data_IF_871142790017
#
_entry.id   IF_871142790017
#
_cell.length_a   1.000
_cell.length_b   1.000
_cell.length_c   1.000
_cell.angle_alpha   90.00
_cell.angle_beta   90.00
_cell.angle_gamma   90.00
#
_symmetry.space_group_name_H-M   'P 1'
#
loop_
_entity.id
_entity.type
_entity.pdbx_description
1 polymer ?
#
# COMPACT_ATOMS: atom_id res chain seq x y z
N UNK A 1 20.28 4.38 0.35
CA UNK A 1 19.05 5.40 0.95
C UNK A 1 18.02 5.75 -0.08
N UNK A 2 17.40 4.91 -0.78
CA UNK A 2 17.12 5.83 -1.94
C UNK A 2 15.08 6.07 -2.18
N UNK A 3 14.86 7.87 -1.20
CA UNK A 3 13.33 7.79 -0.97
C UNK A 3 12.65 6.99 -2.32
N UNK A 4 11.59 6.50 -2.18
CA UNK A 4 10.56 5.82 -3.42
C UNK A 4 10.62 7.21 -3.91
N UNK A 5 10.53 6.86 -5.22
CA UNK A 5 9.88 8.11 -6.25
C UNK A 5 8.51 8.18 -6.17
N UNK A 6 7.54 8.14 -5.51
CA UNK A 6 6.16 8.46 -5.00
C UNK A 6 6.32 9.14 -4.49
N UNK A 7 7.17 9.83 -3.65
CA UNK A 7 7.69 10.90 -2.69
C UNK A 7 7.76 12.71 -3.20
N UNK A 8 8.27 12.17 -4.37
CA UNK A 8 8.55 13.77 -5.48
C UNK A 8 7.28 14.18 -6.37
N UNK A 9 6.60 12.86 -6.24
CA UNK A 9 4.92 13.40 -7.33
C UNK A 9 4.28 14.03 -6.23
N UNK A 10 3.94 13.69 -4.65
CA UNK A 10 3.41 14.30 -3.90
C UNK A 10 3.67 15.54 -3.27
N UNK A 11 4.80 15.51 -3.39
CA UNK A 11 5.21 17.16 -2.67
C UNK A 11 5.27 18.15 -3.61
N UNK A 12 5.31 18.09 -5.60
CA UNK A 12 5.05 19.12 -6.05
C UNK A 12 3.90 19.16 -6.25
N UNK A 13 2.81 18.39 -6.01
CA UNK A 13 1.13 19.00 -6.39
C UNK A 13 0.40 19.82 -5.05
N UNK A 14 1.02 19.18 -3.49
CA UNK A 14 1.09 20.32 -3.00
C UNK A 14 1.59 21.64 -3.00
N UNK A 15 2.46 21.79 -3.45
CA UNK A 15 3.72 23.20 -3.47
C UNK A 15 3.15 23.98 -4.27
N UNK A 16 2.99 23.35 -5.30
CA UNK A 16 2.27 24.22 -6.54
C UNK A 16 0.45 25.02 -6.28
N UNK A 17 -0.41 24.12 -5.53
CA UNK A 17 -1.59 25.00 -5.38
C UNK A 17 -1.22 25.78 -4.20
N UNK A 18 -0.56 26.00 -2.95
CA UNK A 18 0.00 26.80 -2.29
C UNK A 18 0.83 27.88 -2.89
N UNK A 19 1.76 28.11 -3.69
CA UNK A 19 2.27 29.15 -4.44
C UNK A 19 1.45 29.64 -5.50
N UNK A 20 0.46 29.33 -6.08
CA UNK A 20 -0.58 29.46 -7.08
C UNK A 20 -1.04 30.69 -6.00
N UNK A 21 -1.66 30.15 -5.08
CA UNK A 21 -2.62 31.41 -3.88
C UNK A 21 -2.56 32.61 -3.90
N UNK A 22 -0.69 32.73 -3.31
CA UNK A 22 -0.56 33.83 -2.83
C UNK A 22 -0.20 34.80 -3.76
N UNK A 23 -0.28 34.66 -5.09
CA UNK A 23 0.08 35.82 -5.73
C UNK A 23 -1.42 36.79 -6.93
N UNK A 24 -2.28 36.49 -6.70
CA UNK A 24 -3.66 36.87 -7.36
C UNK A 24 -4.72 37.05 -5.98
N UNK A 25 -5.13 38.59 -6.92
CA UNK A 25 -6.04 39.13 -6.26
C UNK A 25 -7.49 38.59 -6.40
N UNK A 26 -7.49 38.43 -8.41
CA UNK A 26 -8.83 38.17 -9.28
C UNK A 26 -8.05 36.93 -9.55
N UNK A 27 -8.48 35.24 -9.53
CA UNK A 27 -8.11 34.64 -10.75
C UNK A 27 -8.50 34.63 -11.76
N UNK A 28 -7.81 34.60 -12.74
CA UNK A 28 -7.93 34.34 -14.17
C UNK A 28 -8.64 33.27 -14.53
N UNK A 29 -9.58 33.10 -15.73
CA UNK A 29 -10.53 31.85 -15.78
C UNK A 29 -9.30 30.83 -16.40
N UNK A 30 -8.07 31.31 -16.43
CA UNK A 30 -7.12 29.91 -16.83
C UNK A 30 -6.73 29.26 -15.23
N UNK A 31 -6.28 30.18 -13.92
CA UNK A 31 -5.97 29.43 -12.67
C UNK A 31 -7.40 28.91 -12.24
N UNK A 32 -8.30 28.93 -12.61
CA UNK A 32 -9.96 28.48 -11.84
C UNK A 32 -9.77 27.24 -12.80
N UNK A 33 -9.59 27.21 -14.16
CA UNK A 33 -9.81 25.66 -14.71
C UNK A 33 -8.60 24.69 -14.51
N UNK A 34 -7.25 25.31 -13.78
CA UNK A 34 -6.23 24.88 -13.40
C UNK A 34 -6.56 23.83 -11.98
N UNK A 35 -7.18 25.00 -11.13
CA UNK A 35 -7.91 24.40 -9.93
C UNK A 35 -8.37 23.55 -9.96
N UNK A 36 -9.28 23.35 -10.90
CA UNK A 36 -10.27 21.94 -11.02
C UNK A 36 -10.10 21.24 -11.63
N UNK A 37 -9.08 21.53 -12.98
CA UNK A 37 -8.39 20.28 -13.27
C UNK A 37 -7.93 19.37 -12.73
N UNK A 38 -6.79 19.59 -11.39
CA UNK A 38 -6.52 19.31 -10.45
C UNK A 38 -7.55 18.39 -9.32
N UNK A 39 -8.49 19.08 -9.11
CA UNK A 39 -9.22 18.00 -8.72
C UNK A 39 -9.54 17.05 -9.22
N UNK A 40 -10.00 16.82 -10.25
CA UNK A 40 -10.53 15.79 -11.23
C UNK A 40 -9.21 14.92 -11.45
N UNK A 41 -7.66 15.38 -11.70
CA UNK A 41 -6.87 14.60 -11.89
C UNK A 41 -6.67 13.64 -10.65
N UNK A 42 -6.90 14.64 -9.20
CA UNK A 42 -6.50 13.88 -7.80
C UNK A 42 -7.96 13.13 -7.59
N UNK A 43 -8.89 13.01 -8.08
CA UNK A 43 -9.97 12.25 -7.81
C UNK A 43 -9.60 10.97 -8.76
N UNK A 44 -9.34 10.77 -9.99
CA UNK A 44 -8.67 9.71 -11.08
C UNK A 44 -7.87 9.17 -9.66
N UNK A 45 -6.45 9.91 -9.86
CA UNK A 45 -5.20 9.06 -8.66
C UNK A 45 -6.07 8.22 -7.62
N UNK A 46 -7.04 9.21 -6.95
CA UNK A 46 -7.66 8.50 -5.49
C UNK A 46 -8.67 7.01 -6.28
N UNK A 47 -9.08 6.76 -7.68
CA UNK A 47 -9.44 5.67 -7.78
C UNK A 47 -8.73 4.43 -8.09
N UNK A 48 -7.67 5.16 -8.78
CA UNK A 48 -6.45 4.08 -9.10
C UNK A 48 -5.80 4.02 -7.90
N UNK A 49 -5.23 4.64 -6.92
CA UNK A 49 -4.75 3.60 -5.70
C UNK A 49 -5.40 3.31 -4.82
N UNK A 50 -7.08 3.10 -5.16
CA UNK A 50 -7.68 2.21 -4.60
C UNK A 50 -7.81 1.09 -4.93
N UNK A 51 -7.97 1.08 -6.11
CA UNK A 51 -7.74 -0.18 -7.21
C UNK A 51 -6.52 -1.36 -6.66
N UNK A 52 -5.07 -0.33 -6.97
CA UNK A 52 -3.80 -1.17 -6.70
C UNK A 52 -4.39 -1.50 -5.35
N UNK A 53 -4.60 -0.65 -4.02
CA UNK A 53 -4.17 -1.28 -2.66
C UNK A 53 -5.47 -2.11 -2.64
N UNK A 54 -6.67 -2.16 -3.45
CA UNK A 54 -7.33 -3.80 -3.47
C UNK A 54 -6.90 -5.09 -4.05
N UNK A 55 -6.27 -4.99 -5.48
CA UNK A 55 -5.35 -5.94 -5.60
C UNK A 55 -4.13 -6.34 -4.89
N UNK A 56 -3.19 -5.25 -3.98
CA UNK A 56 -2.56 -5.96 -2.87
C UNK A 56 -3.29 -6.53 -1.89
N UNK A 57 -4.36 -5.96 -1.03
CA UNK A 57 -5.03 -6.73 -0.17
C UNK A 57 -5.42 -8.42 -0.53
N UNK A 58 -6.30 -8.48 -2.32
CA UNK A 58 -6.42 -9.49 -2.80
C UNK A 58 -5.72 -10.71 -2.36
N UNK A 59 -4.37 -10.21 -2.81
CA UNK A 59 -3.24 -11.02 -2.53
C UNK A 59 -2.47 -11.59 -1.48
N UNK A 60 -2.99 -11.01 -0.79
CA UNK A 60 -2.87 -10.72 0.91
C UNK A 60 -3.95 -12.00 1.12
N UNK A 61 -5.07 -11.87 0.84
CA UNK A 61 -5.94 -12.80 1.56
C UNK A 61 -5.63 -14.46 0.67
N UNK A 62 -5.33 -14.37 -0.85
CA UNK A 62 -4.73 -15.39 -1.21
C UNK A 62 -4.01 -16.25 -0.62
N UNK A 63 -2.97 -15.17 -0.10
CA UNK A 63 -1.75 -16.16 1.24
C UNK A 63 -2.33 -16.37 2.11
N UNK A 64 -3.53 -15.45 2.85
CA UNK A 64 -3.67 -16.01 3.97
C UNK A 64 -4.35 -17.60 3.91
N UNK A 65 -4.75 -17.98 2.72
CA UNK A 65 -5.45 -19.55 2.53
C UNK A 65 -4.45 -20.43 2.46
N UNK A 66 -3.37 -20.06 1.85
CA UNK A 66 -2.34 -20.91 2.07
C UNK A 66 -1.02 -21.15 3.39
N UNK A 67 -1.28 -19.96 4.16
CA UNK A 67 -1.36 -19.89 5.61
C UNK A 67 -1.77 -19.34 6.48
N UNK A 68 -2.91 -19.66 7.16
CA UNK A 68 -3.95 -19.11 8.25
C UNK A 68 -3.06 -17.96 9.03
N UNK A 69 -1.79 -17.94 9.69
CA UNK A 69 -1.35 -17.15 10.31
C UNK A 69 -1.10 -15.65 10.24
N UNK A 70 -1.43 -15.46 8.53
CA UNK A 70 -1.65 -14.28 8.41
C UNK A 70 -2.75 -13.18 8.18
N UNK A 71 -3.84 -14.42 8.67
CA UNK A 71 -5.60 -13.67 8.62
C UNK A 71 -5.23 -12.68 9.16
N UNK A 72 -4.69 -12.46 10.28
CA UNK A 72 -5.10 -11.17 11.53
C UNK A 72 -4.43 -10.09 10.39
N UNK A 73 -3.93 -9.97 9.40
CA UNK A 73 -3.03 -9.08 8.94
C UNK A 73 -4.48 -8.49 7.61
N UNK A 74 -4.68 -9.62 7.15
CA UNK A 74 -6.14 -9.65 6.24
C UNK A 74 -7.11 -8.84 6.90
N UNK A 75 -7.22 -9.05 8.21
CA UNK A 75 -8.65 -8.40 8.69
C UNK A 75 -8.42 -7.48 9.37
N UNK A 76 -7.18 -7.20 9.51
CA UNK A 76 -6.80 -5.24 9.61
C UNK A 76 -6.78 -4.54 8.49
N UNK A 77 -6.79 -5.19 7.18
CA UNK A 77 -7.23 -4.04 5.98
C UNK A 77 -8.25 -3.88 6.01
N UNK A 78 -9.12 -4.28 7.21
CA UNK A 78 -10.80 -4.16 6.99
C UNK A 78 -10.92 -2.96 7.47
N UNK A 79 -10.43 -2.95 8.83
CA UNK A 79 -10.24 -2.23 9.41
C UNK A 79 -9.59 -0.51 9.30
N UNK A 80 -8.52 -0.86 8.78
CA UNK A 80 -7.51 0.12 8.34
C UNK A 80 -8.15 1.03 6.76
N UNK A 81 -9.08 0.55 6.38
CA UNK A 81 -9.95 0.78 4.96
C UNK A 81 -11.08 2.03 5.46
N UNK A 82 -11.82 1.07 6.65
CA UNK A 82 -12.73 1.62 7.11
C UNK A 82 -12.66 3.24 7.70
N UNK A 83 -11.34 3.18 8.45
CA UNK A 83 -10.56 4.40 8.90
C UNK A 83 -10.71 5.47 7.79
N UNK A 84 -10.07 5.13 6.95
CA UNK A 84 -9.70 6.15 5.50
C UNK A 84 -10.87 6.48 5.32
N UNK A 85 -11.68 5.51 4.93
CA UNK A 85 -13.33 5.72 4.11
C UNK A 85 -14.15 6.70 5.13
N UNK A 86 -14.29 6.33 6.37
CA UNK A 86 -14.49 7.40 7.08
C UNK A 86 -14.04 8.92 7.54
N UNK A 87 -12.69 9.28 7.30
CA UNK A 87 -12.10 10.33 6.78
C UNK A 87 -12.16 11.05 6.01
N UNK A 88 -12.39 10.03 4.24
CA UNK A 88 -12.38 10.68 3.34
C UNK A 88 -13.93 11.38 2.85
N UNK A 89 -14.88 10.70 3.90
CA UNK A 89 -16.43 10.95 3.95
C UNK A 89 -16.89 12.48 4.53
N UNK A 90 -16.11 12.65 5.72
CA UNK A 90 -15.67 13.71 6.47
C UNK A 90 -15.25 14.86 5.34
N UNK A 91 -14.04 15.13 4.90
CA UNK A 91 -13.55 15.62 3.94
C UNK A 91 -14.64 15.97 2.78
N UNK A 92 -15.28 14.88 1.58
CA UNK A 92 -16.57 15.33 1.42
C UNK A 92 -17.49 15.78 1.81
N UNK A 93 -17.86 15.39 3.00
CA UNK A 93 -18.76 16.68 3.29
C UNK A 93 -18.46 17.82 3.64
N UNK A 94 -17.66 18.35 4.25
CA UNK A 94 -16.53 19.82 3.64
C UNK A 94 -16.82 20.51 2.84
N UNK A 95 -16.28 19.57 1.65
CA UNK A 95 -16.62 19.99 0.21
C UNK A 95 -18.23 20.08 -0.28
N UNK A 96 -18.83 19.35 0.28
CA UNK A 96 -20.48 19.26 -0.01
C UNK A 96 -21.09 20.90 0.94
N UNK A 97 -20.01 21.18 2.35
CA UNK A 97 -20.88 22.07 3.10
C UNK A 97 -20.41 23.56 2.42
N UNK A 98 -18.75 23.59 1.74
CA UNK A 98 -18.65 24.52 1.04
C UNK A 98 -19.20 24.85 -0.55
N UNK A 99 -20.19 24.07 -0.71
CA UNK A 99 -20.80 24.46 -2.02
C UNK A 99 -22.27 24.54 -2.02
N UNK A 100 -22.75 24.55 -0.80
CA UNK A 100 -23.83 24.23 -0.24
C UNK A 100 -23.87 26.09 0.46
N UNK A 101 -22.93 26.62 0.85
CA UNK A 101 -22.77 27.98 1.34
C UNK A 101 -22.61 28.68 0.05
N UNK A 102 -22.06 28.31 -0.68
CA UNK A 102 -21.62 29.14 -2.10
C UNK A 102 -23.23 28.75 -2.94
N UNK A 103 -23.73 29.25 -2.83
CA UNK A 103 -25.28 28.73 -3.42
C UNK A 103 -25.30 27.73 -4.55
N UNK A 104 -24.66 26.63 -4.19
CA UNK A 104 -24.44 25.34 -5.24
C UNK A 104 -23.60 25.44 -6.39
N UNK A 105 -23.88 24.73 -7.44
CA UNK A 105 -23.13 24.91 -8.61
C UNK A 105 -23.58 25.98 -9.35
N UNK A 106 -22.76 26.23 -10.95
CA UNK A 106 -23.25 26.84 -11.66
C UNK A 106 -24.00 26.25 -12.63
N UNK A 107 -24.81 26.37 -13.08
CA UNK A 107 -25.58 25.77 -14.07
C UNK A 107 -24.52 26.62 -15.49
N UNK A 108 -25.34 25.47 -16.55
CA UNK A 108 -24.85 25.90 -17.68
C UNK A 108 -25.48 27.23 -18.03
N UNK A 109 -26.77 27.43 -17.98
CA UNK A 109 -27.21 28.72 -18.42
C UNK A 109 -26.64 30.44 -17.59
N UNK A 110 -26.22 29.91 -16.03
CA UNK A 110 -25.47 30.74 -15.50
C UNK A 110 -23.82 31.27 -15.53
N UNK A 111 -23.26 29.92 -16.21
CA UNK A 111 -21.81 29.91 -16.64
C UNK A 111 -21.99 30.98 -18.18
N UNK A 112 -23.31 30.26 -19.11
CA UNK A 112 -22.69 31.13 -20.24
C UNK A 112 -23.39 32.38 -20.02
N UNK A 113 -24.25 32.91 -19.30
CA UNK A 113 -24.56 34.23 -18.69
C UNK A 113 -23.31 35.04 -18.30
N UNK A 114 -22.31 34.70 -17.73
CA UNK A 114 -21.06 35.06 -17.07
C UNK A 114 -19.84 35.04 -18.56
N UNK A 115 -20.32 34.46 -19.59
CA UNK A 115 -19.30 34.26 -20.59
C UNK A 115 -18.10 33.85 -19.87
N UNK A 116 -18.14 32.96 -19.35
CA UNK A 116 -17.42 31.61 -18.60
C UNK A 116 -17.80 30.30 -18.54
N UNK A 117 -18.03 29.58 -19.58
CA UNK A 117 -18.40 28.38 -20.03
C UNK A 117 -17.81 27.38 -18.96
N UNK A 118 -16.32 27.53 -18.43
CA UNK A 118 -15.69 26.38 -17.71
C UNK A 118 -16.14 26.69 -16.47
N UNK A 119 -16.54 27.33 -16.31
CA UNK A 119 -17.80 27.57 -14.41
C UNK A 119 -18.81 26.48 -14.20
N UNK A 120 -19.24 25.88 -15.70
CA UNK A 120 -20.10 24.86 -15.60
C UNK A 120 -19.96 23.58 -15.10
N UNK A 121 -20.98 23.17 -13.72
CA UNK A 121 -20.63 22.00 -12.84
C UNK A 121 -19.49 22.49 -11.72
N UNK A 122 -19.36 23.83 -11.24
CA UNK A 122 -18.12 24.29 -10.50
C UNK A 122 -19.18 24.91 -9.60
N UNK A 123 -18.32 24.93 -8.22
CA UNK A 123 -19.42 25.70 -7.22
C UNK A 123 -19.43 27.35 -7.46
N UNK A 124 -20.02 28.11 -6.81
CA UNK A 124 -20.82 29.20 -7.08
C UNK A 124 -19.67 29.84 -6.52
N UNK A 125 -18.98 30.94 -6.61
CA UNK A 125 -18.50 32.11 -6.05
C UNK A 125 -17.19 31.48 -5.46
N UNK A 126 -16.43 30.83 -6.56
CA UNK A 126 -15.16 30.28 -6.58
C UNK A 126 -14.41 31.39 -5.99
N UNK A 127 -14.07 32.65 -6.40
CA UNK A 127 -13.39 33.44 -5.56
C UNK A 127 -13.33 33.72 -4.17
N UNK A 128 -14.14 33.53 -3.69
CA UNK A 128 -14.79 34.21 -2.12
C UNK A 128 -14.03 33.33 -1.16
N UNK A 129 -13.43 34.34 -0.82
CA UNK A 129 -11.97 34.20 0.38
C UNK A 129 -12.80 34.59 1.75
N UNK A 130 -14.05 35.28 1.68
CA UNK A 130 -14.57 35.38 3.03
C UNK A 130 -15.14 34.32 3.64
N UNK A 131 -15.96 33.53 2.47
CA UNK A 131 -16.46 32.04 3.25
C UNK A 131 -15.54 31.05 3.35
N UNK A 132 -14.15 31.15 3.21
CA UNK A 132 -12.98 30.13 3.54
C UNK A 132 -12.98 30.55 4.84
N UNK A 133 -12.36 31.84 5.13
CA UNK A 133 -12.15 31.95 6.29
C UNK A 133 -12.95 31.71 7.55
N UNK A 134 -14.47 32.71 6.89
CA UNK A 134 -15.12 32.30 8.41
C UNK A 134 -15.40 30.53 8.09
N UNK A 135 -15.18 29.32 7.31
CA UNK A 135 -15.62 28.09 7.57
C UNK A 135 -14.79 27.41 8.06
N UNK A 136 -12.99 28.06 7.99
CA UNK A 136 -11.54 26.94 8.08
C UNK A 136 -11.13 28.01 9.18
N UNK A 137 -11.07 29.13 9.24
CA UNK A 137 -10.55 29.86 10.99
C UNK A 137 -11.13 30.60 11.81
N UNK A 138 -12.43 30.95 11.67
CA UNK A 138 -13.13 31.85 12.41
C UNK A 138 -14.35 31.20 13.60
N UNK A 139 -15.18 30.61 12.21
CA UNK A 139 -16.31 29.62 12.36
C UNK A 139 -17.41 30.30 11.67
N UNK A 140 -18.49 29.18 11.70
CA UNK A 140 -19.76 29.71 10.69
C UNK A 140 -20.52 28.98 11.39
N UNK A 141 -22.02 29.74 11.20
CA UNK A 141 -23.16 29.47 11.51
C UNK A 141 -23.05 27.99 12.74
N UNK A 142 -22.54 29.14 13.72
CA UNK A 142 -22.75 28.19 14.84
C UNK A 142 -21.71 27.13 14.45
N UNK A 143 -21.34 26.47 14.04
CA UNK A 143 -19.81 25.55 13.68
C UNK A 143 -18.35 26.21 14.05
N UNK A 144 -17.67 25.60 15.08
CA UNK A 144 -16.33 25.57 15.46
C UNK A 144 -15.54 25.93 14.16
N UNK A 145 -14.49 26.53 14.11
CA UNK A 145 -13.34 26.51 12.99
C UNK A 145 -12.95 25.26 12.04
N UNK A 146 -13.31 24.95 11.46
CA UNK A 146 -13.06 23.60 10.26
C UNK A 146 -11.46 23.22 10.33
N UNK A 147 -10.55 24.06 10.00
CA UNK A 147 -9.17 24.19 9.81
C UNK A 147 -8.63 23.23 10.88
N UNK A 148 -9.13 23.72 12.22
CA UNK A 148 -8.49 23.01 13.06
C UNK A 148 -9.10 21.49 13.36
N UNK A 149 -10.27 21.68 13.37
CA UNK A 149 -10.66 20.19 13.77
C UNK A 149 -9.68 19.15 12.30
N UNK A 150 -10.26 19.71 11.19
CA UNK A 150 -9.60 19.04 10.28
C UNK A 150 -7.76 18.55 10.35
N UNK A 151 -6.98 19.19 10.81
CA UNK A 151 -5.33 19.05 11.34
C UNK A 151 -5.80 18.30 12.64
N UNK A 152 -6.55 18.15 13.52
CA UNK A 152 -6.57 17.18 14.30
C UNK A 152 -6.92 15.54 13.84
N UNK A 153 -8.33 15.58 12.72
CA UNK A 153 -8.77 14.35 12.55
C UNK A 153 -7.30 13.94 11.32
N UNK A 154 -6.73 14.71 10.70
CA UNK A 154 -5.17 14.32 9.67
C UNK A 154 -4.51 13.66 11.43
N UNK A 155 -4.09 14.27 11.90
CA UNK A 155 -3.08 13.33 12.97
C UNK A 155 -3.77 12.68 13.84
N UNK A 156 -5.43 12.31 14.33
CA UNK A 156 -5.67 10.97 14.52
C UNK A 156 -5.49 9.99 13.66
N UNK A 157 -6.01 10.22 12.56
CA UNK A 157 -5.98 9.27 11.45
C UNK A 157 -4.47 8.46 10.96
N UNK A 158 -3.73 9.43 11.43
CA UNK A 158 -1.82 8.87 11.35
C UNK A 158 -1.96 8.01 12.45
N UNK A 159 -2.06 8.79 13.42
CA UNK A 159 -1.72 7.60 14.77
C UNK A 159 -2.53 6.14 14.64
N UNK A 160 -4.07 6.65 14.01
CA UNK A 160 -4.51 4.93 13.99
C UNK A 160 -3.82 4.18 13.12
N UNK A 161 -3.20 4.72 12.04
CA UNK A 161 -2.84 3.82 11.29
C UNK A 161 -1.40 3.28 11.90
N UNK A 162 -0.79 3.83 12.81
CA UNK A 162 0.46 3.24 13.70
C UNK A 162 -0.20 2.25 14.73
N UNK A 163 -0.74 2.86 15.41
CA UNK A 163 -1.42 1.62 16.91
C UNK A 163 -2.25 0.50 16.22
N UNK A 164 -2.62 0.50 14.74
CA UNK A 164 -3.23 -0.65 13.87
C UNK A 164 -1.81 -1.40 13.48
N UNK A 165 -1.06 -1.21 13.24
CA UNK A 165 0.11 -2.23 13.13
C UNK A 165 1.09 -2.08 14.27
N UNK A 166 1.03 -1.12 15.48
CA UNK A 166 1.61 -1.96 16.53
C UNK A 166 0.87 -2.82 16.79
N UNK A 167 -0.63 -2.80 17.12
CA UNK A 167 -1.07 -4.46 17.79
C UNK A 167 -0.54 -5.53 17.41
N UNK A 168 -0.11 -5.94 16.02
CA UNK A 168 0.89 -7.08 15.37
C UNK A 168 2.03 -7.37 16.56
N UNK A 169 2.53 -6.74 17.41
CA UNK A 169 3.27 -7.14 18.04
C UNK A 169 2.87 -7.35 19.46
N UNK A 170 1.27 -7.29 19.74
CA UNK A 170 0.53 -7.82 20.89
C UNK A 170 1.00 -9.49 21.19
N UNK A 171 0.35 -9.71 22.51
CA UNK A 171 1.22 -11.18 23.18
C UNK A 171 1.87 -12.21 22.39
N UNK A 172 3.02 -11.25 21.74
CA UNK A 172 4.14 -12.08 21.76
C UNK A 172 4.20 -12.17 20.25
N UNK A 173 2.90 -11.82 19.63
CA UNK A 173 3.26 -11.27 17.67
C UNK A 173 2.71 -12.48 17.35
N UNK A 174 2.78 -12.54 15.70
CA UNK A 174 2.61 -12.97 15.13
C UNK A 174 3.34 -14.22 14.54
N UNK A 175 3.67 -15.84 15.00
CA UNK A 175 4.92 -16.24 15.26
C UNK A 175 5.37 -16.21 13.50
N UNK A 176 6.53 -16.51 13.01
CA UNK A 176 7.37 -16.53 12.27
C UNK A 176 7.22 -15.63 11.41
N UNK A 177 6.47 -14.69 11.82
CA UNK A 177 7.36 -13.24 11.18
C UNK A 177 7.80 -11.87 12.03
N UNK A 178 8.38 -10.95 11.23
CA UNK A 178 9.08 -10.13 11.85
C UNK A 178 8.29 -9.26 13.18
N UNK A 179 6.95 -9.93 13.16
CA UNK A 179 6.10 -9.46 14.48
C UNK A 179 6.37 -9.89 15.93
N UNK A 180 6.70 -11.20 15.58
CA UNK A 180 7.20 -11.40 16.87
C UNK A 180 8.35 -11.10 17.78
N UNK A 181 9.35 -10.18 16.87
CA UNK A 181 10.50 -9.72 17.30
C UNK A 181 10.63 -8.43 18.03
N UNK A 182 9.85 -8.07 19.48
CA UNK A 182 9.81 -6.73 20.13
C UNK A 182 11.21 -5.77 19.68
N UNK A 183 12.31 -6.21 19.45
CA UNK A 183 13.37 -5.18 19.19
C UNK A 183 13.23 -4.38 17.58
N UNK A 184 12.16 -4.96 16.47
CA UNK A 184 12.24 -4.82 14.97
C UNK A 184 11.16 -3.62 15.77
N UNK A 185 10.34 -3.80 16.82
CA UNK A 185 8.88 -3.08 16.58
C UNK A 185 9.00 -1.10 16.08
N UNK A 186 10.05 -0.65 17.25
CA UNK A 186 10.22 0.97 17.31
C UNK A 186 10.58 1.22 15.85
N UNK A 187 12.40 0.28 15.26
CA UNK A 187 12.72 0.65 14.43
C UNK A 187 11.27 0.57 12.59
N UNK A 188 10.73 -0.77 12.76
CA UNK A 188 9.41 -0.63 11.84
C UNK A 188 8.44 0.38 11.75
N UNK A 189 7.85 0.64 13.11
CA UNK A 189 6.89 1.85 13.07
C UNK A 189 7.38 3.25 12.41
N UNK A 190 8.53 3.35 12.78
CA UNK A 190 9.17 4.85 12.52
C UNK A 190 9.47 4.91 11.07
N UNK A 191 9.73 3.56 10.21
CA UNK A 191 10.27 2.89 9.22
C UNK A 191 8.48 3.82 8.32
N UNK A 192 7.61 3.24 8.51
CA UNK A 192 6.50 2.90 8.18
C UNK A 192 5.68 4.04 8.49
N UNK A 193 6.14 5.18 9.52
CA UNK A 193 5.76 6.71 10.01
C UNK A 193 6.47 8.13 8.86
N UNK A 194 7.73 7.76 8.18
CA UNK A 194 8.40 7.96 7.76
C UNK A 194 7.63 8.07 5.85
N UNK A 195 6.79 6.90 5.80
CA UNK A 195 6.24 6.34 4.37
C UNK A 195 5.07 6.63 4.31
N UNK A 196 4.20 7.46 5.41
CA UNK A 196 2.89 7.96 4.97
C UNK A 196 2.73 9.63 5.10
N UNK A 197 2.07 9.68 3.44
CA UNK A 197 2.04 10.66 2.37
C UNK A 197 1.28 12.00 3.85
N UNK A 198 0.52 11.44 4.31
CA UNK A 198 -0.69 11.96 5.48
C UNK A 198 0.22 12.76 6.58
N UNK A 199 0.06 13.63 6.34
CA UNK A 199 0.83 14.70 7.47
C UNK A 199 0.94 16.64 7.75
N UNK A 200 0.60 17.03 8.51
CA UNK A 200 0.61 18.27 8.69
C UNK A 200 2.27 19.35 9.40
N UNK A 201 2.81 18.53 9.40
CA UNK A 201 4.24 18.62 9.97
C UNK A 201 4.94 19.86 8.73
N UNK A 202 4.50 19.06 7.57
CA UNK A 202 5.85 19.59 6.44
C UNK A 202 5.16 20.67 5.78
N UNK A 203 3.81 21.19 6.12
CA UNK A 203 3.28 22.67 5.75
C UNK A 203 4.01 23.85 5.64
N UNK A 204 4.98 24.12 6.47
CA UNK A 204 5.93 25.37 6.67
C UNK A 204 6.66 25.67 6.25
N UNK A 205 7.38 26.28 5.92
CA UNK A 205 8.62 27.07 5.52
C UNK A 205 9.60 26.81 6.93
N UNK A 206 10.82 26.44 6.96
CA UNK A 206 11.05 26.34 8.43
C UNK A 206 11.22 28.09 8.93
N UNK A 207 10.66 29.06 8.02
CA UNK A 207 11.33 30.20 8.39
C UNK A 207 10.05 31.27 8.24
N UNK A 208 8.76 30.49 8.47
CA UNK A 208 7.35 30.86 8.43
C UNK A 208 7.50 31.17 9.80
N UNK A 209 7.15 32.66 10.63
CA UNK A 209 6.87 32.63 11.48
C UNK A 209 4.53 32.78 11.96
N UNK A 210 4.31 32.13 11.19
CA UNK A 210 3.02 31.38 11.50
C UNK A 210 2.84 30.16 12.21
N UNK A 211 2.86 29.82 13.35
CA UNK A 211 2.81 28.19 13.81
C UNK A 211 1.60 27.56 13.54
N UNK A 212 0.17 28.29 12.96
CA UNK A 212 -0.64 27.70 13.35
C UNK A 212 -1.15 27.06 11.69
N UNK A 213 -1.79 25.79 11.35
CA UNK A 213 -1.71 25.00 10.15
C UNK A 213 -2.53 25.60 9.60
N UNK A 214 -4.53 26.00 10.14
CA UNK A 214 -5.83 25.68 10.00
C UNK A 214 -5.06 27.78 9.01
N UNK A 215 -4.13 28.55 9.92
CA UNK A 215 -4.25 29.78 9.41
C UNK A 215 -2.93 30.11 8.12
N UNK A 216 -2.10 28.51 7.73
CA UNK A 216 -1.56 29.03 6.74
C UNK A 216 -1.73 28.20 5.69
N UNK A 217 -3.04 27.05 5.88
CA UNK A 217 -3.46 26.72 5.20
C UNK A 217 -4.26 27.13 4.15
N UNK A 218 -5.48 27.72 4.68
CA UNK A 218 -6.48 28.48 4.63
C UNK A 218 -6.73 29.80 4.32
N UNK A 219 -5.74 30.48 4.95
CA UNK A 219 -5.90 32.06 5.26
C UNK A 219 -5.70 32.49 3.93
N UNK A 220 -6.83 33.74 3.10
CA UNK A 220 -6.86 34.40 1.96
C UNK A 220 -7.14 33.18 0.71
N UNK A 221 -7.28 31.79 1.33
CA UNK A 221 -7.52 31.03 0.31
C UNK A 221 -9.48 30.98 -0.47
N UNK A 222 -9.06 30.84 -1.56
CA UNK A 222 -10.66 30.85 -1.97
C UNK A 222 -11.25 29.23 -2.05
N UNK A 223 -12.51 29.82 -2.71
CA UNK A 223 -13.25 28.23 -2.89
C UNK A 223 -12.55 27.25 -4.41
N UNK A 224 -12.26 27.97 -5.67
CA UNK A 224 -11.53 27.47 -6.30
C UNK A 224 -9.86 26.63 -5.86
N UNK A 225 -9.38 27.48 -4.96
CA UNK A 225 -8.13 26.95 -3.90
C UNK A 225 -8.17 25.46 -3.12
N UNK A 226 -9.40 25.68 -2.57
CA UNK A 226 -9.32 24.59 -1.31
C UNK A 226 -10.26 23.64 -1.51
N UNK A 227 -11.24 23.36 -2.65
CA UNK A 227 -12.12 22.65 -3.09
C UNK A 227 -10.69 21.74 -3.84
N UNK A 228 -10.35 21.71 -4.42
CA UNK A 228 -8.64 21.01 -5.26
C UNK A 228 -7.81 20.49 -3.75
N UNK A 229 -7.97 21.24 -2.88
CA UNK A 229 -6.80 20.57 -1.84
C UNK A 229 -7.30 19.89 -1.03
N UNK A 230 -8.67 20.36 -0.53
CA UNK A 230 -9.25 19.06 0.77
C UNK A 230 -9.52 17.40 -0.48
N UNK A 231 -9.62 17.39 -2.02
CA UNK A 231 -8.97 16.17 -2.49
C UNK A 231 -7.80 15.76 -2.25
N UNK A 232 -7.06 16.73 -2.37
CA UNK A 232 -5.53 16.29 -2.46
C UNK A 232 -5.06 15.63 -0.50
N UNK A 233 -6.19 16.06 0.13
CA UNK A 233 -5.91 15.21 1.87
C UNK A 233 -6.25 14.11 1.57
N UNK A 234 -7.10 14.28 0.75
CA UNK A 234 -8.08 12.24 0.90
C UNK A 234 -7.11 11.47 0.12
N UNK A 235 -6.48 11.94 -1.28
CA UNK A 235 -5.07 11.52 -1.61
C UNK A 235 -4.19 11.27 -0.76
N UNK A 236 -3.36 12.20 -0.32
CA UNK A 236 -2.62 11.44 1.08
C UNK A 236 -2.96 10.61 1.73
N UNK A 237 -4.32 10.48 2.83
CA UNK A 237 -4.57 9.56 2.92
C UNK A 237 -4.84 7.96 2.60
N UNK A 238 -5.44 7.88 0.95
CA UNK A 238 -5.06 7.05 0.01
C UNK A 238 -4.00 6.30 0.00
N UNK A 239 -3.08 7.62 0.34
CA UNK A 239 -1.77 7.02 -0.69
C UNK A 239 -1.16 6.45 1.22
N UNK A 240 -1.31 7.06 2.11
CA UNK A 240 -1.01 6.25 3.55
C UNK A 240 -1.83 5.06 3.76
N UNK A 241 -3.03 5.11 3.79
CA UNK A 241 -3.15 3.68 3.19
C UNK A 241 -2.92 2.57 3.09
N UNK A 242 -2.64 2.93 1.38
CA UNK A 242 -1.45 1.82 0.90
C UNK A 242 -0.06 1.81 1.14
N UNK A 243 0.31 2.85 1.49
CA UNK A 243 1.46 2.61 2.78
C UNK A 243 1.86 1.54 3.35
N UNK A 244 0.60 1.37 4.27
CA UNK A 244 0.23 0.69 5.12
C UNK A 244 0.03 -0.32 5.03
N UNK A 245 -0.89 -1.02 3.89
CA UNK A 245 -1.29 -1.92 3.50
C UNK A 245 0.01 -2.61 2.52
N UNK A 246 0.70 -2.23 1.65
CA UNK A 246 1.79 -2.74 1.15
C UNK A 246 3.07 -2.95 2.23
N UNK A 247 2.97 -2.50 3.50
CA UNK A 247 3.84 -2.76 4.23
C UNK A 247 3.80 -3.93 5.09
N UNK A 248 2.46 -4.34 5.60
CA UNK A 248 1.57 -5.39 6.13
C UNK A 248 1.90 -6.31 4.91
N UNK A 249 1.54 -6.88 3.30
CA UNK A 249 1.84 -7.43 2.97
C UNK A 249 3.42 -7.79 2.59
N UNK A 250 4.38 -6.83 2.70
CA UNK A 250 5.76 -7.05 2.57
C UNK A 250 6.32 -8.06 4.05
N UNK A 251 5.38 -8.19 5.02
CA UNK A 251 5.53 -9.16 6.49
C UNK A 251 4.83 -10.42 6.11
N UNK A 252 4.13 -10.62 5.21
CA UNK A 252 3.54 -11.68 4.52
C UNK A 252 4.37 -12.75 3.94
N UNK A 253 5.58 -11.99 3.33
CA UNK A 253 6.88 -12.96 2.68
C UNK A 253 7.41 -13.39 3.55
N UNK A 254 7.43 -15.23 3.62
CA UNK A 254 8.60 -15.62 4.35
C UNK A 254 9.75 -15.16 3.28
N UNK A 255 10.84 -14.91 3.66
CA UNK A 255 11.76 -14.28 3.23
C UNK A 255 12.68 -14.66 2.09
N UNK A 256 11.78 -14.81 0.36
CA UNK A 256 11.88 -16.03 -0.02
C UNK A 256 10.97 -15.09 -1.83
N UNK A 257 11.42 -14.23 -2.09
CA UNK A 257 10.77 -13.53 -3.08
C UNK A 257 10.98 -14.62 -4.34
N UNK A 258 10.32 -15.21 -5.19
CA UNK A 258 9.91 -16.36 -6.14
C UNK A 258 10.72 -15.52 -7.05
N UNK A 259 11.99 -15.25 -7.44
CA UNK A 259 12.32 -14.64 -9.12
C UNK A 259 13.07 -15.74 -9.93
N UNK A 260 12.61 -17.06 -9.33
CA UNK A 260 13.45 -18.07 -10.68
C UNK A 260 11.68 -19.28 -10.91
N UNK A 261 11.83 -19.08 -12.23
CA UNK A 261 10.53 -20.60 -12.84
C UNK A 261 11.47 -21.68 -13.66
N UNK A 262 11.15 -23.10 -13.39
CA UNK A 262 11.54 -23.90 -13.99
C UNK A 262 10.71 -24.99 -14.42
N UNK A 263 10.85 -25.27 -15.61
CA UNK A 263 9.77 -25.99 -16.01
C UNK A 263 10.35 -27.74 -15.29
N UNK A 264 9.45 -28.60 -14.73
CA UNK A 264 9.59 -29.95 -14.30
C UNK A 264 8.62 -30.37 -14.85
N UNK A 265 9.60 -31.89 -15.19
CA UNK A 265 8.26 -33.05 -16.06
C UNK A 265 8.64 -34.36 -14.69
N UNK A 266 7.69 -34.81 -14.71
CA UNK A 266 7.42 -35.74 -13.98
C UNK A 266 7.02 -37.28 -14.51
N UNK A 267 7.86 -37.53 -15.10
CA UNK A 267 7.00 -38.71 -16.08
C UNK A 267 6.93 -40.35 -15.11
N UNK A 268 5.64 -40.57 -15.31
CA UNK A 268 4.75 -42.10 -14.46
C UNK A 268 5.93 -43.09 -14.32
N UNK A 269 6.61 -43.27 -15.59
CA UNK A 269 7.66 -44.12 -15.98
C UNK A 269 8.82 -43.40 -16.66
N UNK A 270 9.49 -43.81 -15.89
CA UNK A 270 11.07 -43.01 -16.20
C UNK A 270 11.98 -44.25 -17.73
N UNK A 271 11.40 -45.10 -17.94
CA UNK A 271 11.59 -45.98 -19.13
C UNK A 271 10.37 -47.16 -19.65
N UNK A 272 10.34 -46.69 -20.93
CA UNK A 272 8.72 -47.01 -21.74
C UNK A 272 9.50 -48.07 -22.44
N UNK A 273 8.72 -49.38 -22.97
CA UNK A 273 8.71 -50.08 -24.24
C UNK A 273 8.10 -49.73 -25.22
N UNK A 274 8.64 -50.41 -26.08
CA UNK A 274 8.10 -49.77 -28.20
C UNK A 274 7.03 -50.34 -27.75
N UNK A 275 5.96 -49.09 -28.24
CA UNK A 275 4.31 -49.67 -28.12
C UNK A 275 3.70 -49.78 -26.62
N UNK A 276 4.13 -49.34 -25.79
CA UNK A 276 3.78 -48.68 -24.61
C UNK A 276 3.31 -46.81 -24.79
N UNK A 277 2.08 -46.53 -24.10
CA UNK A 277 2.06 -45.37 -24.00
C UNK A 277 2.88 -44.25 -23.14
N UNK A 278 3.30 -43.29 -23.35
CA UNK A 278 4.27 -42.33 -22.74
C UNK A 278 3.13 -41.33 -21.56
N UNK A 279 3.30 -41.38 -20.52
CA UNK A 279 2.59 -40.30 -19.48
C UNK A 279 3.31 -39.73 -19.09
N UNK A 280 3.45 -38.16 -18.84
CA UNK A 280 4.06 -37.65 -17.91
C UNK A 280 3.52 -36.38 -17.70
N UNK A 281 3.89 -35.36 -16.25
CA UNK A 281 3.08 -34.25 -15.75
C UNK A 281 4.25 -33.09 -15.73
N UNK A 282 3.81 -32.33 -16.23
CA UNK A 282 4.28 -30.89 -16.52
C UNK A 282 4.14 -29.50 -15.12
N UNK A 283 5.19 -29.43 -14.66
CA UNK A 283 4.74 -28.12 -13.57
C UNK A 283 5.43 -26.90 -14.12
N UNK A 284 5.43 -25.99 -13.46
CA UNK A 284 5.91 -24.99 -13.59
C UNK A 284 6.49 -24.55 -12.37
N UNK A 285 7.63 -24.69 -11.57
CA UNK A 285 7.78 -24.89 -10.58
C UNK A 285 8.30 -23.23 -10.05
N UNK A 286 7.83 -22.23 -9.09
CA UNK A 286 8.59 -21.37 -8.99
C UNK A 286 9.62 -21.35 -7.59
N UNK A 287 10.63 -20.86 -7.25
CA UNK A 287 11.20 -21.13 -6.72
C UNK A 287 12.71 -20.09 -5.84
N UNK A 288 12.24 -19.68 -4.89
CA UNK A 288 13.30 -18.40 -4.60
C UNK A 288 14.67 -18.14 -4.58
N UNK A 289 15.58 -17.91 -5.82
CA UNK A 289 17.07 -18.67 -5.84
C UNK A 289 17.99 -18.27 -5.26
N UNK A 290 17.21 -17.00 -4.00
CA UNK A 290 18.18 -16.41 -2.38
C UNK A 290 18.03 -17.72 -1.60
N UNK A 291 17.17 -18.90 -1.88
CA UNK A 291 16.85 -19.54 -0.68
C UNK A 291 17.66 -20.29 0.21
N UNK A 292 18.10 -20.40 1.22
CA UNK A 292 19.24 -21.03 1.89
C UNK A 292 18.30 -22.08 2.46
N UNK A 293 18.32 -23.13 2.47
CA UNK A 293 17.96 -24.83 3.02
C UNK A 293 18.63 -25.58 3.26
N UNK A 294 18.67 -26.32 3.67
CA UNK A 294 19.16 -27.45 3.93
C UNK A 294 18.45 -28.86 3.64
N UNK A 295 18.71 -29.80 2.86
CA UNK A 295 18.40 -31.23 2.79
C UNK A 295 18.97 -32.23 3.56
N UNK A 296 18.53 -33.36 3.91
CA UNK A 296 18.89 -34.23 4.65
C UNK A 296 18.28 -35.74 4.02
N UNK A 297 19.42 -36.51 3.86
CA UNK A 297 19.22 -37.69 3.06
C UNK A 297 19.78 -38.77 3.47
N UNK A 298 19.21 -39.93 4.38
CA UNK A 298 19.76 -40.91 4.94
C UNK A 298 21.45 -40.57 5.58
N UNK A 299 21.41 -39.18 5.81
CA UNK A 299 22.58 -38.66 7.05
C UNK A 299 23.51 -37.83 6.29
N UNK A 300 23.43 -38.05 5.01
CA UNK A 300 23.94 -37.03 4.14
C UNK A 300 23.14 -35.51 4.30
N UNK A 301 23.88 -34.94 4.95
CA UNK A 301 23.38 -32.64 4.33
C UNK A 301 23.55 -32.43 2.97
N UNK A 302 22.96 -31.33 2.65
CA UNK A 302 22.75 -31.42 1.39
C UNK A 302 22.76 -29.61 1.47
N UNK A 303 23.94 -28.45 1.01
CA UNK A 303 23.18 -27.21 1.40
C UNK A 303 22.53 -27.04 -0.24
N UNK A 304 21.69 -26.01 -0.16
CA UNK A 304 21.33 -25.62 -1.42
C UNK A 304 22.16 -24.56 -1.69
N UNK A 305 22.12 -24.59 -3.07
CA UNK A 305 22.55 -23.09 -4.40
C UNK A 305 21.64 -22.95 -5.19
N UNK A 306 21.33 -21.49 -5.17
CA UNK A 306 20.60 -20.74 -5.81
C UNK A 306 19.61 -21.24 -5.89
N UNK A 307 18.71 -21.42 -5.04
CA UNK A 307 17.58 -21.85 -4.33
C UNK A 307 17.55 -24.01 -4.81
N UNK A 308 18.54 -24.35 -4.75
CA UNK A 308 18.37 -25.83 -5.79
C UNK A 308 19.21 -27.13 -5.08
N UNK A 309 19.07 -27.84 -4.29
CA UNK A 309 20.08 -29.38 -3.68
C UNK A 309 19.93 -30.14 -4.74
N UNK A 310 21.01 -30.47 -5.20
CA UNK A 310 21.16 -31.63 -5.78
C UNK A 310 21.88 -32.55 -5.12
N UNK A 311 20.86 -33.80 -4.88
CA UNK A 311 21.19 -35.05 -4.80
C UNK A 311 22.05 -35.85 -5.68
N UNK A 312 23.27 -36.69 -5.18
CA UNK A 312 24.09 -37.96 -6.09
C UNK A 312 24.14 -38.58 -5.47
N UNK A 313 23.70 -40.15 -5.97
CA UNK A 313 24.44 -41.40 -5.19
C UNK A 313 24.64 -42.10 -5.99
N UNK A 314 25.63 -43.26 -5.50
CA UNK A 314 26.05 -44.13 -6.79
C UNK A 314 25.04 -45.99 -5.72
N UNK A 315 23.60 -45.97 -6.85
CA UNK A 315 23.30 -47.07 -6.36
C UNK A 315 24.25 -48.58 -5.97
N UNK A 316 23.62 -49.52 -5.38
CA UNK A 316 24.55 -50.80 -4.83
C UNK A 316 23.79 -52.07 -5.44
N UNK A 317 22.48 -51.56 -5.65
CA UNK A 317 21.74 -52.89 -5.89
C UNK A 317 20.65 -52.57 -6.96
N UNK A 318 20.54 -53.84 -7.76
CA UNK A 318 19.50 -53.82 -8.81
C UNK A 318 17.90 -53.92 -8.10
N UNK A 319 16.71 -52.94 -8.96
CA UNK A 319 15.75 -53.10 -8.44
C UNK A 319 15.23 -51.65 -7.95
N UNK A 320 13.82 -51.52 -7.26
CA UNK A 320 13.80 -50.31 -7.04
C UNK A 320 14.36 -49.88 -5.69
N UNK A 321 14.79 -48.39 -5.84
CA UNK A 321 15.90 -48.03 -4.04
C UNK A 321 14.61 -46.99 -3.88
N UNK A 322 14.55 -46.16 -2.64
CA UNK A 322 13.67 -45.51 -1.98
C UNK A 322 14.54 -44.63 -1.04
N UNK A 323 14.27 -43.73 -0.88
CA UNK A 323 14.85 -42.69 -0.29
C UNK A 323 14.19 -41.58 0.85
N UNK A 324 13.66 -41.01 1.80
CA UNK A 324 12.96 -39.79 2.76
C UNK A 324 14.34 -38.80 2.68
N UNK A 325 13.63 -37.53 2.25
CA UNK A 325 14.31 -36.46 1.95
C UNK A 325 13.91 -35.39 3.06
N UNK A 326 14.38 -34.88 4.03
CA UNK A 326 13.82 -34.19 4.48
C UNK A 326 15.00 -32.62 4.31
N UNK A 327 13.18 -31.63 3.99
CA UNK A 327 14.05 -30.32 3.52
C UNK A 327 13.76 -29.73 4.66
N UNK A 328 15.15 -28.51 5.17
CA UNK A 328 14.39 -27.45 6.26
C UNK A 328 14.95 -26.36 5.89
N UNK A 329 14.02 -25.31 6.02
CA UNK A 329 14.01 -23.93 5.67
C UNK A 329 14.07 -23.18 6.67
N UNK A 330 15.08 -22.16 6.74
CA UNK A 330 15.42 -21.15 8.20
C UNK A 330 15.12 -20.26 7.42
N UNK A 331 13.92 -19.50 7.98
CA UNK A 331 13.98 -17.67 7.76
C UNK A 331 14.53 -17.03 8.36
N UNK A 332 15.83 -16.43 7.73
CA UNK A 332 16.81 -15.41 8.18
C UNK A 332 16.18 -14.30 9.23
N UNK A 333 14.92 -14.18 9.26
CA UNK A 333 14.59 -12.71 10.00
C UNK A 333 14.26 -13.18 10.97
N UNK A 334 13.53 -14.07 11.69
CA UNK A 334 13.37 -14.92 13.04
C UNK A 334 13.70 -16.17 13.50
N UNK A 335 14.67 -16.97 12.60
CA UNK A 335 15.54 -17.89 13.17
C UNK A 335 14.42 -18.83 13.75
N UNK A 336 13.55 -18.99 12.56
CA UNK A 336 12.64 -20.15 12.87
C UNK A 336 12.83 -21.25 11.97
N UNK A 337 12.87 -22.41 11.83
CA UNK A 337 12.90 -23.48 10.95
C UNK A 337 11.76 -24.23 10.67
N UNK A 338 11.10 -24.19 9.63
CA UNK A 338 9.73 -25.09 8.84
C UNK A 338 10.64 -26.11 8.29
N UNK A 339 10.22 -27.88 8.81
CA UNK A 339 10.53 -28.89 8.28
C UNK A 339 9.59 -29.56 7.33
N UNK A 340 10.33 -29.62 6.14
CA UNK A 340 9.16 -30.62 5.03
C UNK A 340 9.93 -32.40 4.74
N UNK A 341 8.76 -33.35 5.15
CA UNK A 341 9.45 -34.69 5.09
C UNK A 341 8.78 -35.39 3.64
N UNK A 342 9.70 -35.85 3.13
CA UNK A 342 9.37 -36.41 1.58
C UNK A 342 9.33 -38.10 1.32
N UNK A 343 9.43 -39.11 0.80
CA UNK A 343 9.73 -40.27 0.24
C UNK A 343 9.77 -40.41 -1.40
N UNK A 344 10.55 -40.71 -1.88
CA UNK A 344 11.20 -40.78 -3.32
C UNK A 344 11.56 -42.12 -3.50
N UNK A 345 11.27 -42.82 -4.91
CA UNK A 345 12.05 -43.77 -5.18
C UNK A 345 12.62 -43.40 -6.48
N UNK A 346 13.64 -44.70 -6.68
CA UNK A 346 14.49 -44.74 -8.17
C UNK A 346 14.52 -45.62 -8.66
N UNK A 347 14.57 -46.56 -9.62
CA UNK A 347 14.70 -48.19 -10.45
C UNK A 347 16.20 -47.96 -10.83
N UNK A 348 17.02 -48.86 -10.42
CA UNK A 348 18.48 -49.60 -11.01
C UNK A 348 18.19 -50.12 -11.72
N UNK A 349 18.51 -50.50 -12.97
CA UNK A 349 18.68 -51.88 -13.81
C UNK A 349 20.21 -51.96 -13.97
N UNK A 350 20.29 -53.44 -14.38
CA UNK A 350 21.87 -53.47 -14.98
C UNK A 350 21.83 -53.91 -16.15
N UNK A 351 22.66 -53.20 -16.49
CA UNK A 351 23.18 -53.41 -18.20
C UNK A 351 23.10 -54.98 -18.91
N UNK A 352 22.52 -55.07 -19.91
CA UNK A 352 22.96 -56.61 -20.51
C UNK A 352 24.15 -56.42 -21.54
#
# INVERSE_FOLDING_TARGET
MLLSPFRWVVIVFGFSVLTISCEQNNFADNAIAEFFGLDERLKQSNRLITYSTDNTIYHMREMSYEHPKYQFLVDQTIVLRALTDTFCRQIDELREFMVMESGGFYTPKEASALGIPTLEGKPKGVNNKKIINAIFLTGYKGKAPQGEILRSRIEKLKDAYLLLVEQFWKDGGIKGTVFAVSDRKKVLLEALEMELALSTKNAYPLTSKVQDWANFTFQQQSIASVYPLLRAIQNQAKLSEAAVVNFMASKMTVGCTYDAYELFEQPMKRTIVLGESYETEFFLGQYASQANFTVSIQGQTIKSKNGKAIYKTIPKKVGEQNYTARVAVTNSLTGETESFIKEFTYEVIQPH
#
